data_IF_439556713757
#
_entry.id   IF_439556713757
#
_cell.length_a   1.000
_cell.length_b   1.000
_cell.length_c   1.000
_cell.angle_alpha   90.00
_cell.angle_beta   90.00
_cell.angle_gamma   90.00
#
_symmetry.space_group_name_H-M   'P 1'
#
loop_
_entity.id
_entity.type
_entity.pdbx_description
1 polymer ?
#
# COMPACT_ATOMS: atom_id res chain seq x y z
N UNK A 1 -12.74 -15.48 -3.47
CA UNK A 1 -12.40 -14.07 -2.44
C UNK A 1 -12.14 -14.74 -1.19
N UNK A 2 -11.31 -13.94 -0.09
CA UNK A 2 -10.37 -14.21 0.74
C UNK A 2 -10.52 -13.15 1.29
N UNK A 3 -11.08 -12.76 2.80
CA UNK A 3 -11.07 -12.02 3.71
C UNK A 3 -10.07 -11.98 4.69
N UNK A 4 -8.79 -10.72 4.07
CA UNK A 4 -8.07 -10.49 5.05
C UNK A 4 -8.07 -8.91 6.37
N UNK A 5 -7.49 -9.43 7.32
CA UNK A 5 -7.63 -8.10 8.61
C UNK A 5 -6.34 -8.06 8.77
N UNK A 6 -5.82 -6.35 8.66
CA UNK A 6 -5.27 -5.85 9.14
C UNK A 6 -5.01 -4.22 9.61
N UNK A 7 -4.68 -4.15 10.84
CA UNK A 7 -4.88 -2.67 11.57
C UNK A 7 -6.53 -2.10 11.75
N UNK A 8 -7.49 -2.89 12.11
CA UNK A 8 -8.80 -2.76 11.76
C UNK A 8 -9.39 -2.19 10.31
N UNK A 9 -8.66 -2.23 9.60
CA UNK A 9 -9.15 -2.20 7.99
C UNK A 9 -9.65 -3.80 7.55
N UNK A 10 -10.28 -3.82 6.80
CA UNK A 10 -11.05 -5.45 6.33
C UNK A 10 -10.93 -4.80 4.77
N UNK A 11 -10.10 -5.94 4.15
CA UNK A 11 -9.30 -6.29 3.03
C UNK A 11 -10.25 -7.14 2.32
N UNK A 12 -10.68 -7.23 0.95
CA UNK A 12 -11.23 -8.23 0.09
C UNK A 12 -10.12 -8.11 -1.09
N UNK A 13 -10.19 -9.39 -0.63
CA UNK A 13 -8.72 -10.10 -1.97
C UNK A 13 -9.52 -11.09 -3.21
N UNK A 14 -9.57 -10.51 -4.42
CA UNK A 14 -10.26 -11.08 -5.49
C UNK A 14 -9.04 -11.79 -6.50
N UNK A 15 -9.43 -12.62 -7.16
CA UNK A 15 -8.09 -12.61 -8.93
C UNK A 15 -9.07 -12.28 -9.34
N UNK A 16 -9.10 -11.31 -10.32
CA UNK A 16 -10.09 -11.08 -11.22
C UNK A 16 -9.57 -12.05 -12.45
N UNK A 17 -10.43 -13.12 -13.27
CA UNK A 17 -10.46 -14.28 -13.94
C UNK A 17 -10.53 -13.94 -15.00
N UNK A 18 -10.07 -12.37 -15.70
CA UNK A 18 -10.28 -12.06 -16.78
C UNK A 18 -8.64 -11.85 -17.43
N UNK A 19 -7.97 -10.91 -16.53
CA UNK A 19 -6.45 -10.92 -16.97
C UNK A 19 -5.59 -11.32 -15.28
N UNK A 20 -6.09 -12.73 -14.55
CA UNK A 20 -5.47 -12.80 -13.68
C UNK A 20 -4.53 -11.65 -12.93
N UNK A 21 -5.42 -10.49 -12.80
CA UNK A 21 -4.35 -9.28 -11.56
C UNK A 21 -5.28 -9.91 -10.70
N UNK A 22 -4.48 -9.43 -9.54
CA UNK A 22 -4.63 -9.42 -7.80
C UNK A 22 -5.49 -8.29 -7.70
N UNK A 23 -6.99 -8.03 -7.42
CA UNK A 23 -7.29 -7.13 -6.66
C UNK A 23 -7.48 -7.41 -5.65
N UNK A 24 -6.73 -5.83 -4.81
CA UNK A 24 -6.67 -5.89 -3.37
C UNK A 24 -7.73 -4.41 -3.03
N UNK A 25 -9.17 -4.70 -2.37
CA UNK A 25 -10.12 -3.38 -2.35
C UNK A 25 -9.84 -3.29 -0.41
N UNK A 26 -10.08 -2.26 -0.24
CA UNK A 26 -9.96 -1.63 1.04
C UNK A 26 -11.19 -1.30 1.37
N UNK A 27 -11.71 -1.93 2.46
CA UNK A 27 -12.72 -1.39 3.16
C UNK A 27 -12.76 -0.46 4.38
N UNK A 28 -12.99 1.20 4.03
CA UNK A 28 -12.80 1.83 5.49
C UNK A 28 -13.37 1.96 6.04
N UNK A 29 -13.57 2.29 7.30
CA UNK A 29 -14.86 2.62 8.20
C UNK A 29 -14.15 3.80 8.99
N UNK A 30 -14.19 4.85 7.72
CA UNK A 30 -14.31 6.01 8.45
C UNK A 30 -13.01 7.17 8.43
N UNK A 31 -12.84 7.98 7.94
CA UNK A 31 -11.39 9.19 7.24
C UNK A 31 -11.05 9.07 6.35
N UNK A 32 -11.20 9.74 5.23
CA UNK A 32 -10.65 9.98 3.93
C UNK A 32 -9.06 9.49 3.79
N UNK A 33 -8.63 8.57 4.07
CA UNK A 33 -7.15 8.35 4.31
C UNK A 33 -7.00 8.12 2.77
N UNK A 34 -5.97 8.97 2.15
CA UNK A 34 -5.86 8.83 0.51
C UNK A 34 -4.85 7.65 0.45
N UNK A 35 -5.47 6.77 -0.41
CA UNK A 35 -4.59 5.38 -1.24
C UNK A 35 -4.76 5.32 -2.22
N UNK A 36 -4.01 4.27 -2.76
CA UNK A 36 -3.75 4.11 -3.98
C UNK A 36 -3.16 2.87 -3.94
N UNK A 37 -4.28 1.79 -5.08
CA UNK A 37 -3.99 0.77 -5.32
C UNK A 37 -3.76 0.37 -6.87
N UNK A 38 -3.06 -0.39 -7.58
CA UNK A 38 -2.67 -0.19 -8.61
C UNK A 38 -1.83 -2.20 -9.04
N UNK A 39 -1.97 -2.87 -10.17
CA UNK A 39 -0.99 -4.26 -10.44
C UNK A 39 0.11 -3.50 -11.35
N UNK A 40 1.04 -4.33 -10.95
CA UNK A 40 2.65 -3.75 -10.96
C UNK A 40 3.68 -5.25 -11.50
N UNK A 41 3.72 -6.32 -12.47
CA UNK A 41 3.85 -6.88 -12.74
C UNK A 41 3.38 -8.65 -12.07
N UNK A 42 2.44 -8.72 -12.22
CA UNK A 42 1.30 -9.18 -11.50
C UNK A 42 1.23 -9.67 -9.97
N UNK A 43 1.86 -8.44 -9.15
CA UNK A 43 1.88 -7.80 -7.81
C UNK A 43 0.73 -7.06 -7.92
N UNK A 44 -0.17 -7.17 -6.96
CA UNK A 44 -0.81 -5.79 -6.23
C UNK A 44 -0.02 -5.00 -5.53
N UNK A 45 -0.31 -3.41 -5.39
CA UNK A 45 0.95 -2.71 -4.94
C UNK A 45 -0.30 -1.67 -3.95
N UNK A 46 -0.42 -1.38 -2.78
CA UNK A 46 -1.06 -0.88 -2.23
C UNK A 46 -0.22 0.55 -1.74
N UNK A 47 -0.77 1.56 -1.42
CA UNK A 47 0.01 2.93 -0.68
C UNK A 47 -0.89 3.54 -0.25
N UNK A 48 -0.96 3.67 0.87
CA UNK A 48 -1.97 4.20 1.95
C UNK A 48 -1.16 5.45 2.93
N UNK A 49 -1.52 6.60 2.74
CA UNK A 49 -1.18 7.50 3.22
C UNK A 49 -1.61 7.82 4.94
N UNK A 50 -0.47 7.39 5.78
CA UNK A 50 -0.98 7.73 6.85
C UNK A 50 -0.22 9.02 7.61
N UNK A 51 -0.82 10.18 8.36
CA UNK A 51 -0.36 11.08 8.65
C UNK A 51 -0.19 10.94 9.92
N UNK A 52 1.12 11.15 10.54
CA UNK A 52 1.97 11.46 11.37
C UNK A 52 1.71 12.66 12.08
N UNK A 53 0.06 12.92 12.49
CA UNK A 53 0.05 14.41 13.78
C UNK A 53 0.47 13.84 14.86
N UNK A 54 1.82 14.59 15.48
CA UNK A 54 1.85 14.26 16.70
C UNK A 54 1.66 15.48 17.52
N UNK A 55 1.22 15.40 18.72
CA UNK A 55 0.65 16.45 19.68
C UNK A 55 1.23 17.48 20.05
N UNK A 56 2.52 17.47 19.34
CA UNK A 56 4.10 18.07 19.51
C UNK A 56 3.95 19.51 18.23
N UNK A 57 3.19 18.75 17.30
CA UNK A 57 3.32 19.11 15.83
C UNK A 57 2.34 20.93 15.67
N UNK A 58 1.64 21.15 16.42
CA UNK A 58 0.64 22.23 16.37
C UNK A 58 1.42 23.78 16.31
N UNK A 59 2.36 23.32 16.27
CA UNK A 59 3.48 24.52 16.20
C UNK A 59 4.30 24.30 14.68
N UNK A 60 4.20 22.97 13.95
CA UNK A 60 4.71 22.72 12.43
C UNK A 60 3.67 22.92 11.57
N UNK A 61 3.77 23.98 10.94
CA UNK A 61 2.67 24.66 9.76
C UNK A 61 2.99 23.11 8.39
N UNK A 62 3.72 21.78 8.84
CA UNK A 62 3.75 20.99 7.93
C UNK A 62 3.10 19.35 8.45
N UNK A 63 2.45 19.12 7.88
CA UNK A 63 1.91 17.76 8.37
C UNK A 63 2.74 16.43 7.49
N UNK A 64 3.52 16.29 8.39
CA UNK A 64 4.64 14.88 7.83
C UNK A 64 3.83 13.71 7.40
N UNK A 65 3.56 13.19 6.39
CA UNK A 65 2.78 11.89 5.61
C UNK A 65 3.71 10.77 5.43
N UNK A 66 3.43 9.63 5.89
CA UNK A 66 4.27 8.61 5.77
C UNK A 66 3.82 7.57 5.09
N UNK A 67 4.30 6.94 4.30
CA UNK A 67 3.49 5.72 2.86
C UNK A 67 3.56 4.37 3.55
N UNK A 68 2.21 4.06 4.18
CA UNK A 68 2.34 2.71 4.51
C UNK A 68 1.97 1.66 2.90
N UNK A 69 3.11 1.03 2.33
CA UNK A 69 3.45 0.41 1.41
C UNK A 69 3.01 -0.59 1.28
N UNK A 70 1.88 -1.70 0.43
CA UNK A 70 1.76 -3.24 1.21
C UNK A 70 2.21 -3.61 -0.64
N UNK A 71 2.92 -4.65 -0.51
CA UNK A 71 2.58 -5.42 -1.97
C UNK A 71 2.03 -7.02 -1.59
N UNK A 72 1.08 -7.29 -2.28
CA UNK A 72 0.49 -8.55 -2.57
C UNK A 72 1.13 -9.52 -3.79
N UNK A 73 1.41 -10.28 -3.66
CA UNK A 73 1.83 -11.97 -4.45
C UNK A 73 0.47 -13.15 -4.43
N UNK A 74 -0.11 -13.45 -4.91
CA UNK A 74 -0.36 -14.51 -5.48
C UNK A 74 0.75 -15.84 -5.98
N UNK A 75 0.70 -16.60 -5.21
CA UNK A 75 1.59 -17.76 -5.20
C UNK A 75 0.67 -19.00 -4.76
N UNK A 76 0.36 -20.22 -5.84
CA UNK A 76 -0.09 -21.77 -5.39
C UNK A 76 -1.53 -20.84 -5.34
N UNK A 77 -1.98 -21.68 -4.11
CA UNK A 77 -2.98 -20.63 -3.34
C UNK A 77 -3.48 -20.29 -2.28
N UNK A 78 -2.04 -19.09 -2.49
CA UNK A 78 -2.77 -18.40 -0.81
C UNK A 78 -2.05 -16.47 -1.32
N UNK A 79 -2.48 -16.22 -0.63
CA UNK A 79 -2.03 -14.33 -0.65
C UNK A 79 -0.84 -14.33 -0.01
N UNK A 80 0.22 -13.37 -0.32
CA UNK A 80 1.20 -13.35 0.64
C UNK A 80 1.13 -11.72 0.27
N UNK A 81 1.15 -11.11 1.78
CA UNK A 81 1.22 -9.44 1.85
C UNK A 81 2.98 -9.37 2.65
N UNK A 82 3.37 -8.15 1.74
CA UNK A 82 4.50 -7.78 2.77
C UNK A 82 5.07 -6.45 2.61
N UNK A 83 4.62 -5.72 3.88
CA UNK A 83 4.44 -3.89 4.32
C UNK A 83 6.16 -3.96 3.94
N UNK A 84 6.38 -3.18 2.73
CA UNK A 84 7.39 -1.91 2.86
C UNK A 84 7.62 -0.76 3.18
N UNK A 85 8.75 -0.63 4.20
CA UNK A 85 8.83 0.76 4.91
C UNK A 85 9.80 1.36 3.98
N UNK A 86 9.33 2.59 3.46
CA UNK A 86 10.09 3.33 2.50
C UNK A 86 10.99 4.33 3.28
N UNK A 87 10.53 4.53 4.94
CA UNK A 87 11.18 5.09 5.89
C UNK A 87 11.43 6.72 5.86
N UNK A 88 10.79 7.21 4.95
CA UNK A 88 10.67 9.23 5.08
C UNK A 88 9.48 8.94 4.93
N UNK A 89 9.47 10.76 5.31
CA UNK A 89 7.45 11.27 5.88
C UNK A 89 7.79 11.91 4.65
N UNK A 90 6.76 13.01 3.67
CA UNK A 90 6.48 13.64 2.56
C UNK A 90 5.29 14.78 3.18
N UNK A 91 6.11 16.11 2.60
CA UNK A 91 4.76 17.42 3.02
C UNK A 91 3.39 17.09 2.56
N UNK A 92 3.31 16.29 1.36
CA UNK A 92 2.17 16.06 0.85
C UNK A 92 1.44 14.27 0.39
N UNK A 93 0.54 14.71 0.64
CA UNK A 93 -0.27 12.82 0.40
C UNK A 93 0.08 12.78 -1.25
N UNK A 94 0.37 13.70 -2.26
CA UNK A 94 0.08 13.05 -3.31
C UNK A 94 2.08 12.64 -3.74
N UNK A 95 2.97 13.27 -2.86
CA UNK A 95 3.98 12.68 -3.00
C UNK A 95 4.46 12.04 -2.43
N UNK A 96 3.63 11.71 -0.97
CA UNK A 96 3.53 10.16 -0.39
C UNK A 96 3.25 9.34 -1.08
N UNK A 97 2.39 9.10 -1.71
CA UNK A 97 1.43 8.15 -2.45
C UNK A 97 3.09 7.59 -3.66
N UNK A 98 3.20 8.96 -4.39
CA UNK A 98 4.11 8.83 -5.66
C UNK A 98 5.62 8.18 -5.12
N UNK A 99 6.07 8.73 -4.79
CA UNK A 99 7.16 7.75 -3.72
C UNK A 99 6.83 6.54 -3.37
N UNK A 100 5.73 6.36 -2.78
CA UNK A 100 5.34 4.64 -2.14
C UNK A 100 5.03 3.72 -2.95
N UNK A 101 4.41 3.88 -4.29
CA UNK A 101 4.42 3.36 -5.56
C UNK A 101 6.15 3.54 -6.02
N UNK A 102 6.89 4.23 -6.12
CA UNK A 102 8.26 4.32 -6.59
C UNK A 102 9.04 2.89 -5.67
N UNK A 103 8.85 2.88 -4.36
CA UNK A 103 9.47 1.98 -3.34
C UNK A 103 8.87 0.75 -4.25
N UNK A 104 7.54 0.63 -3.85
CA UNK A 104 6.83 -0.61 -4.05
C UNK A 104 7.61 -1.47 -5.39
N UNK A 105 7.60 -0.57 -6.51
CA UNK A 105 8.03 -1.44 -7.83
C UNK A 105 9.48 -2.00 -7.60
N UNK A 106 10.40 -0.83 -7.18
CA UNK A 106 11.38 -0.64 -7.07
C UNK A 106 11.81 -2.19 -6.61
N UNK A 107 10.96 -2.58 -4.98
CA UNK A 107 11.34 -4.01 -4.50
C UNK A 107 10.71 -4.87 -5.52
N UNK A 108 9.55 -4.78 -5.60
CA UNK A 108 9.33 -5.52 -6.74
C UNK A 108 10.47 -6.26 -7.94
N UNK A 109 10.77 -5.14 -8.48
CA UNK A 109 11.96 -5.18 -9.75
C UNK A 109 13.67 -5.96 -8.99
N UNK A 110 13.92 -5.63 -8.15
CA UNK A 110 14.64 -6.24 -6.91
C UNK A 110 14.62 -7.96 -7.08
N UNK A 111 13.24 -8.06 -6.13
CA UNK A 111 12.79 -9.58 -6.07
C UNK A 111 12.51 -10.33 -7.19
N UNK A 112 12.04 -9.78 -7.91
CA UNK A 112 11.65 -10.55 -9.89
C UNK A 112 13.18 -10.92 -10.28
N UNK A 113 13.93 -10.37 -10.28
CA UNK A 113 16.25 -10.67 -10.78
C UNK A 113 16.21 -11.44 -10.22
N UNK A 114 15.63 -12.10 -9.07
CA UNK A 114 16.76 -13.27 -8.00
C UNK A 114 15.75 -14.48 -8.19
N UNK A 115 14.84 -14.80 -9.36
CA UNK A 115 14.14 -15.98 -9.64
C UNK A 115 14.68 -16.01 -10.95
#
# INVERSE_FOLDING_TARGET
MQIARQDGLHYLYGICLSDCSIIRFAISHGESMKSHYETYKGWSVSVQVSAHLSRVDIDRKAADYIPRVVITEYKGNAFKDREIADGHSYPTPEKCIEHGIITARAYIDRGVSLM
#
